data_IF_756023334854
#
_entry.id   IF_756023334854
#
_cell.length_a   1.000
_cell.length_b   1.000
_cell.length_c   1.000
_cell.angle_alpha   90.00
_cell.angle_beta   90.00
_cell.angle_gamma   90.00
#
_symmetry.space_group_name_H-M   'P 1'
#
loop_
_entity.id
_entity.type
_entity.pdbx_description
1 polymer ?
#
# COMPACT_ATOMS: atom_id res chain seq x y z
N UNK A 1 29.42 24.61 32.68
CA UNK A 1 28.26 23.50 32.73
C UNK A 1 27.23 23.77 31.80
N UNK A 2 26.59 23.64 30.99
CA UNK A 2 25.31 23.51 30.96
C UNK A 2 25.06 22.85 29.61
N UNK A 3 24.69 21.77 29.34
CA UNK A 3 24.59 20.64 28.43
C UNK A 3 24.17 20.70 27.19
N UNK A 4 24.90 20.68 26.17
CA UNK A 4 24.12 20.17 24.82
C UNK A 4 23.06 19.74 24.65
N UNK A 5 21.96 19.66 24.24
CA UNK A 5 20.88 18.97 24.08
C UNK A 5 21.10 17.81 23.08
N UNK A 6 21.34 16.75 23.60
CA UNK A 6 21.39 15.67 22.16
C UNK A 6 20.46 15.97 21.14
N UNK A 7 20.67 16.32 20.14
CA UNK A 7 19.36 16.28 19.00
C UNK A 7 19.42 14.68 18.82
N UNK A 8 17.73 13.84 19.30
CA UNK A 8 17.85 12.95 19.14
C UNK A 8 17.80 12.93 17.37
N UNK A 9 19.09 11.32 18.06
CA UNK A 9 19.58 11.20 15.91
C UNK A 9 18.19 10.98 15.10
N UNK A 10 18.27 11.86 13.89
CA UNK A 10 17.14 11.93 13.06
C UNK A 10 17.62 10.49 12.23
N UNK A 11 15.93 9.99 12.14
CA UNK A 11 16.33 8.48 11.54
C UNK A 11 16.57 8.81 10.19
N UNK A 12 17.77 8.37 9.43
CA UNK A 12 18.07 7.77 8.73
C UNK A 12 17.48 7.12 7.36
N UNK A 13 16.76 7.35 6.69
CA UNK A 13 16.43 6.23 5.56
C UNK A 13 16.87 6.81 3.78
N UNK A 14 16.39 5.62 3.27
CA UNK A 14 16.63 5.65 1.76
C UNK A 14 15.31 4.74 1.40
N UNK A 15 14.87 6.05 0.31
CA UNK A 15 13.82 5.46 -0.89
C UNK A 15 14.02 4.33 -1.67
N UNK A 16 13.52 3.42 -2.13
CA UNK A 16 13.76 2.53 -3.44
C UNK A 16 12.04 2.52 -3.73
N UNK A 17 12.11 3.30 -5.36
CA UNK A 17 11.20 3.34 -6.12
C UNK A 17 11.24 2.88 -7.51
N UNK A 18 10.36 2.49 -8.17
CA UNK A 18 10.33 1.81 -9.44
C UNK A 18 9.44 3.08 -10.84
N UNK A 19 10.09 3.33 -11.60
CA UNK A 19 9.07 4.54 -12.16
C UNK A 19 9.56 3.83 -13.85
N UNK A 20 8.51 3.89 -14.38
CA UNK A 20 8.36 3.15 -15.92
C UNK A 20 9.28 1.92 -16.12
N UNK A 21 9.23 1.54 -14.81
CA UNK A 21 10.25 0.08 -14.80
C UNK A 21 11.62 -0.32 -14.56
N UNK A 22 12.05 1.41 -14.22
CA UNK A 22 13.52 1.67 -13.99
C UNK A 22 13.85 1.75 -12.56
N UNK A 23 14.59 1.18 -11.74
CA UNK A 23 14.57 1.23 -10.15
C UNK A 23 15.59 2.61 -9.91
N UNK A 24 15.15 3.00 -8.69
CA UNK A 24 16.60 4.10 -8.34
C UNK A 24 16.17 4.28 -6.72
N UNK A 25 17.26 4.57 -5.93
CA UNK A 25 17.54 4.48 -5.02
C UNK A 25 18.36 5.71 -4.21
N UNK A 26 17.66 6.93 -3.29
CA UNK A 26 18.27 7.72 -2.81
C UNK A 26 17.57 7.96 -1.27
N UNK A 27 18.76 8.80 -0.59
CA UNK A 27 18.14 9.52 1.09
C UNK A 27 16.67 10.07 0.47
N UNK A 28 15.98 9.52 1.89
CA UNK A 28 14.42 9.97 1.74
C UNK A 28 14.31 11.53 1.21
N UNK A 29 15.17 12.62 1.98
CA UNK A 29 15.19 13.95 1.43
C UNK A 29 15.39 14.23 -0.01
N UNK A 30 16.33 13.64 -0.38
CA UNK A 30 16.66 13.74 -1.65
C UNK A 30 15.40 13.48 -2.77
N UNK A 31 14.71 12.43 -2.18
CA UNK A 31 13.42 11.83 -2.90
C UNK A 31 12.15 12.26 -2.71
N UNK A 32 11.81 13.61 -1.64
CA UNK A 32 10.89 13.86 -1.45
C UNK A 32 10.05 14.82 -2.63
N UNK A 33 10.74 14.85 -3.42
CA UNK A 33 10.39 15.93 -4.89
C UNK A 33 9.77 14.81 -5.89
N UNK A 34 9.78 13.20 -5.55
CA UNK A 34 9.44 12.62 -6.85
C UNK A 34 7.92 12.71 -6.68
N UNK A 35 7.44 12.02 -7.65
CA UNK A 35 5.66 12.31 -8.07
C UNK A 35 5.22 10.64 -7.43
N UNK A 36 5.43 10.00 -5.97
CA UNK A 36 4.97 9.02 -5.92
C UNK A 36 3.76 8.38 -5.99
N UNK A 37 2.53 9.10 -6.67
CA UNK A 37 1.49 9.23 -6.91
C UNK A 37 1.45 8.59 -8.47
N UNK A 38 2.48 8.57 -8.87
CA UNK A 38 2.95 7.71 -10.61
C UNK A 38 4.09 6.70 -10.42
N UNK A 39 4.43 5.91 -9.60
CA UNK A 39 5.31 5.20 -9.72
C UNK A 39 4.59 3.79 -9.56
N UNK A 40 5.89 3.15 -9.89
CA UNK A 40 5.23 1.42 -9.66
C UNK A 40 4.84 0.64 -8.52
N UNK A 41 4.76 -0.30 -8.78
CA UNK A 41 4.00 -0.90 -7.40
C UNK A 41 5.74 -1.67 -7.20
N UNK A 42 6.31 -1.63 -6.25
CA UNK A 42 7.89 -2.06 -5.63
C UNK A 42 7.97 -3.30 -5.11
N UNK A 43 6.55 -3.77 -5.32
CA UNK A 43 6.37 -5.37 -5.16
C UNK A 43 6.12 -6.03 -5.89
N UNK A 44 6.86 -6.45 -7.10
CA UNK A 44 6.49 -8.43 -7.20
C UNK A 44 5.68 -8.53 -6.70
N UNK A 45 4.43 -8.62 -7.65
CA UNK A 45 3.56 -9.90 -6.81
C UNK A 45 3.91 -11.29 -7.40
N UNK A 46 4.44 -11.37 -5.94
CA UNK A 46 4.85 -13.02 -6.20
C UNK A 46 4.29 -13.85 -7.05
N UNK A 47 4.31 -14.43 -8.52
CA UNK A 47 3.58 -14.85 -8.97
C UNK A 47 3.86 -16.52 -8.27
N UNK A 48 3.34 -17.40 -7.29
CA UNK A 48 3.49 -18.40 -6.50
C UNK A 48 1.72 -18.86 -6.50
N UNK A 49 1.58 -20.19 -7.18
CA UNK A 49 0.73 -21.11 -7.15
C UNK A 49 0.00 -21.71 -6.40
N UNK A 50 -0.45 -20.96 -5.33
CA UNK A 50 -1.15 -21.51 -4.26
C UNK A 50 -1.64 -20.20 -2.93
N UNK A 51 -2.06 -19.50 -4.28
CA UNK A 51 -2.61 -17.97 -3.63
C UNK A 51 -4.37 -17.90 -2.77
N UNK A 52 -4.18 -17.84 -1.27
CA UNK A 52 -5.39 -17.41 -0.50
C UNK A 52 -6.07 -16.11 -1.47
N UNK A 53 -7.28 -16.01 -1.65
CA UNK A 53 -8.17 -15.22 -2.36
C UNK A 53 -8.58 -13.85 -2.59
N UNK A 54 -7.61 -13.16 -1.57
CA UNK A 54 -8.24 -11.55 -1.14
C UNK A 54 -7.04 -10.42 -1.89
N UNK A 55 -6.26 -10.92 -2.76
CA UNK A 55 -5.25 -9.89 -3.57
C UNK A 55 -5.97 -9.11 -4.90
N UNK A 56 -5.89 -8.19 -5.38
CA UNK A 56 -6.90 -7.69 -6.93
C UNK A 56 -6.23 -6.33 -6.89
N UNK A 57 -7.00 -5.97 -7.67
CA UNK A 57 -6.94 -4.20 -8.71
C UNK A 57 -8.44 -3.62 -8.29
N UNK A 58 -8.26 -2.27 -7.26
CA UNK A 58 -9.36 -1.55 -6.96
C UNK A 58 -9.07 -0.57 -8.37
N UNK A 59 -10.25 -0.17 -8.81
CA UNK A 59 -10.27 1.29 -10.21
C UNK A 59 -10.83 2.14 -8.81
N UNK A 60 -9.55 3.32 -8.81
CA UNK A 60 -9.71 4.63 -8.10
C UNK A 60 -9.80 5.35 -9.36
N UNK A 61 -11.63 6.34 -8.67
CA UNK A 61 -12.17 6.99 -9.70
C UNK A 61 -11.17 8.43 -9.40
N UNK A 62 -10.28 8.60 -8.30
CA UNK A 62 -9.33 9.60 -8.00
C UNK A 62 -8.39 10.05 -9.06
N UNK A 63 -7.80 8.43 -9.43
CA UNK A 63 -6.52 8.57 -10.05
C UNK A 63 -6.82 7.92 -11.90
N UNK A 64 -8.19 7.47 -12.17
CA UNK A 64 -8.65 7.03 -13.10
C UNK A 64 -7.74 5.49 -13.54
N UNK A 65 -7.30 5.01 -12.45
CA UNK A 65 -6.40 3.72 -12.95
C UNK A 65 -6.76 2.59 -11.69
N UNK A 66 -6.18 1.86 -11.78
CA UNK A 66 -6.50 0.19 -11.31
C UNK A 66 -5.03 0.35 -9.87
N UNK A 67 -5.46 0.41 -8.78
CA UNK A 67 -4.66 0.80 -7.46
C UNK A 67 -4.12 -0.81 -6.52
N UNK A 68 -3.42 -1.36 -6.61
CA UNK A 68 -3.28 -2.54 -6.35
C UNK A 68 -3.63 -3.12 -4.87
N UNK A 69 -4.20 -3.74 -4.22
CA UNK A 69 -4.09 -4.44 -3.39
C UNK A 69 -4.18 -5.98 -2.46
N UNK A 70 -3.43 -6.07 -1.29
CA UNK A 70 -2.89 -7.88 -0.75
C UNK A 70 -4.16 -8.52 -0.24
N UNK A 71 -5.02 -7.34 0.85
CA UNK A 71 -5.94 -7.67 1.05
C UNK A 71 -7.14 -7.24 1.34
N UNK A 72 -8.36 -7.21 1.78
CA UNK A 72 -9.76 -6.89 1.62
C UNK A 72 -9.62 -5.59 2.88
N UNK A 73 -8.42 -5.59 3.66
CA UNK A 73 -8.63 -4.13 4.48
C UNK A 73 -8.12 -3.04 3.95
N UNK A 74 -7.12 -3.86 3.13
CA UNK A 74 -6.12 -2.57 2.34
C UNK A 74 -7.21 -1.43 1.68
N UNK A 75 -8.04 -2.60 0.70
CA UNK A 75 -9.23 -2.42 -0.18
C UNK A 75 -10.22 -1.54 0.54
N UNK A 76 -10.37 -1.74 1.56
CA UNK A 76 -11.83 -0.66 2.52
C UNK A 76 -10.96 0.54 3.09
N UNK A 77 -9.52 0.18 3.20
CA UNK A 77 -8.65 2.05 3.50
C UNK A 77 -8.74 2.56 2.22
N UNK A 78 -8.34 1.68 1.16
CA UNK A 78 -8.35 2.04 -0.58
C UNK A 78 -9.61 3.05 -1.03
N UNK A 79 -10.83 2.49 -0.48
CA UNK A 79 -12.26 2.64 -1.07
C UNK A 79 -12.28 4.18 0.00
N UNK A 80 -12.11 4.61 1.30
CA UNK A 80 -12.07 5.33 1.45
C UNK A 80 -11.30 6.74 1.54
N UNK A 81 -10.04 6.28 1.21
CA UNK A 81 -9.07 7.10 0.36
C UNK A 81 -9.48 7.82 -0.86
N UNK A 82 -10.00 6.86 -2.01
CA UNK A 82 -10.78 7.41 -2.67
C UNK A 82 -11.97 8.29 -2.79
N UNK A 83 -12.78 8.40 -1.64
CA UNK A 83 -13.97 9.28 -1.21
C UNK A 83 -13.05 10.22 -0.82
N UNK A 84 -12.38 11.20 -0.04
CA UNK A 84 -11.54 11.90 0.33
C UNK A 84 -11.40 12.75 -0.85
N UNK A 85 -11.96 13.82 -0.96
CA UNK A 85 -12.16 15.16 -1.93
C UNK A 85 -10.78 15.96 -2.04
N UNK A 86 -9.94 15.42 -1.09
CA UNK A 86 -8.49 16.02 -1.05
C UNK A 86 -7.83 15.47 -1.20
N UNK A 87 -7.96 14.32 -1.94
CA UNK A 87 -6.94 13.17 -2.39
C UNK A 87 -6.66 13.61 -3.94
N UNK A 88 -5.66 14.00 -4.18
CA UNK A 88 -5.59 13.97 -6.08
C UNK A 88 -4.95 12.80 -6.32
N UNK A 89 -3.70 11.79 -5.84
CA UNK A 89 -3.30 11.16 -6.59
C UNK A 89 -3.35 10.00 -5.44
N UNK A 90 -3.08 8.34 -6.03
CA UNK A 90 -2.96 7.55 -5.04
C UNK A 90 -1.96 6.58 -5.80
N UNK A 91 -1.09 6.08 -5.15
CA UNK A 91 -0.17 4.70 -5.49
C UNK A 91 -0.13 4.06 -4.18
N UNK A 92 -0.27 2.44 -4.92
CA UNK A 92 -0.24 1.09 -3.59
C UNK A 92 1.34 0.88 -3.55
N UNK A 93 1.88 0.30 -2.41
CA UNK A 93 3.27 0.04 -2.33
C UNK A 93 4.42 0.71 -3.35
N UNK A 94 4.38 2.23 -2.93
CA UNK A 94 5.32 3.14 -3.99
C UNK A 94 6.40 3.06 -3.59
N UNK A 95 6.83 2.45 -2.06
CA UNK A 95 8.52 2.33 -2.49
C UNK A 95 8.85 1.49 -1.33
N UNK A 96 9.88 0.92 -1.36
CA UNK A 96 10.71 0.28 0.06
C UNK A 96 11.48 1.44 0.45
N UNK A 97 11.29 1.43 2.10
CA UNK A 97 11.93 2.78 3.15
C UNK A 97 13.10 1.64 3.48
N UNK A 98 14.62 1.85 3.83
CA UNK A 98 15.71 1.17 4.28
C UNK A 98 16.07 2.30 5.24
N UNK A 99 16.13 1.72 6.54
CA UNK A 99 17.04 1.91 7.37
C UNK A 99 18.46 1.51 7.93
N UNK A 100 19.20 2.18 7.57
CA UNK A 100 20.33 1.62 7.35
C UNK A 100 21.00 0.94 8.73
N UNK A 101 20.65 1.07 9.79
CA UNK A 101 20.77 0.77 11.41
C UNK A 101 19.40 0.53 12.03
N UNK A 102 18.25 0.37 11.20
CA UNK A 102 16.71 0.25 12.12
C UNK A 102 16.02 -1.43 11.58
N UNK A 103 14.87 -1.15 11.83
CA UNK A 103 13.60 -2.93 11.78
C UNK A 103 14.14 -3.30 10.30
N UNK A 104 14.88 -3.45 9.56
CA UNK A 104 14.91 -4.00 8.53
C UNK A 104 14.70 -2.42 7.07
N UNK A 105 13.80 -3.40 6.47
CA UNK A 105 12.62 -2.94 5.16
C UNK A 105 11.55 -2.34 5.37
N UNK A 106 10.82 -1.87 5.05
CA UNK A 106 9.10 -1.86 4.87
C UNK A 106 8.90 -0.90 3.52
N UNK A 107 7.92 -1.65 3.10
CA UNK A 107 6.99 -0.83 1.85
C UNK A 107 5.52 -0.64 2.67
N UNK A 108 5.17 0.55 2.41
CA UNK A 108 3.60 1.23 2.91
C UNK A 108 2.70 1.00 2.17
N UNK A 109 1.58 0.55 2.42
CA UNK A 109 0.78 0.04 1.56
C UNK A 109 0.23 0.95 0.75
N UNK A 110 -0.02 2.44 1.29
CA UNK A 110 -0.16 3.31 -0.03
C UNK A 110 0.63 4.88 0.33
N UNK A 111 0.94 5.27 -0.75
CA UNK A 111 1.09 6.66 -0.83
C UNK A 111 -0.40 7.70 -1.39
N UNK A 112 -0.30 8.66 -0.10
CA UNK A 112 -1.38 9.56 -0.94
C UNK A 112 -1.00 11.52 -1.26
N UNK A 113 -1.15 11.55 -2.67
CA UNK A 113 -1.20 12.98 -2.66
C UNK A 113 -2.38 14.04 -2.10
N UNK A 114 -2.53 15.12 -1.47
CA UNK A 114 -3.20 15.75 -1.52
C UNK A 114 -3.51 17.30 -2.68
N UNK A 115 -4.36 17.90 -2.78
CA UNK A 115 -4.50 18.62 -3.84
C UNK A 115 -4.27 19.89 -3.01
N UNK A 116 -3.95 20.00 -2.38
CA UNK A 116 -2.85 21.29 -1.69
C UNK A 116 -1.26 20.53 -1.43
N UNK A 117 -0.83 19.94 -2.09
CA UNK A 117 0.62 18.93 -2.50
C UNK A 117 0.98 18.99 -0.94
N UNK A 118 0.45 18.82 -0.18
CA UNK A 118 0.73 17.64 0.49
C UNK A 118 1.14 16.15 0.28
N UNK A 119 1.23 15.63 1.23
CA UNK A 119 2.02 14.19 0.66
C UNK A 119 1.20 13.08 2.27
N UNK A 120 1.01 12.24 2.53
CA UNK A 120 0.83 10.92 3.33
C UNK A 120 1.09 9.62 3.39
N UNK A 121 2.10 8.81 3.60
CA UNK A 121 2.14 7.62 3.53
C UNK A 121 0.93 7.26 5.03
N UNK A 122 0.74 5.91 4.39
CA UNK A 122 -0.29 4.73 4.88
C UNK A 122 -0.44 3.54 5.10
N UNK A 123 -0.25 3.08 6.22
CA UNK A 123 -0.58 2.07 6.65
C UNK A 123 -1.42 1.15 6.60
N UNK A 124 -1.36 -0.41 6.63
CA UNK A 124 -3.34 -0.87 6.67
C UNK A 124 -2.98 -1.52 7.47
N UNK A 125 -3.00 -1.97 8.58
CA UNK A 125 -3.13 -3.24 10.57
C UNK A 125 -4.10 -3.02 11.01
N UNK A 126 -4.96 -4.57 11.06
CA UNK A 126 -5.56 -4.37 12.21
C UNK A 126 -5.40 -3.92 13.19
N UNK A 127 -6.11 -3.38 14.29
CA UNK A 127 -5.45 -3.02 15.81
C UNK A 127 -5.14 -4.20 16.01
N UNK A 128 -6.22 -5.42 16.40
CA UNK A 128 -5.23 -6.84 17.26
C UNK A 128 -4.40 -7.39 16.28
N UNK A 129 -3.55 -6.50 15.27
CA UNK A 129 -2.77 -8.18 14.20
C UNK A 129 -1.53 -6.66 14.81
N UNK A 130 -1.18 -5.48 15.47
CA UNK A 130 -0.18 -4.94 15.49
C UNK A 130 0.61 -5.19 16.58
N UNK A 131 1.88 -5.96 16.66
CA UNK A 131 2.61 -6.48 16.87
C UNK A 131 4.12 -4.91 17.11
N UNK A 132 5.08 -5.23 18.32
CA UNK A 132 6.01 -4.54 18.96
C UNK A 132 6.81 -4.25 17.82
N UNK A 133 7.14 -4.99 16.71
CA UNK A 133 7.65 -4.92 15.77
C UNK A 133 7.34 -3.83 14.38
N UNK A 134 5.79 -4.45 14.38
CA UNK A 134 4.63 -3.57 13.41
C UNK A 134 4.75 -2.03 14.25
N UNK A 135 4.88 -1.80 15.08
CA UNK A 135 4.70 -0.35 16.05
C UNK A 135 5.92 0.35 15.87
N UNK A 136 7.08 -0.39 16.26
CA UNK A 136 8.62 0.47 15.42
C UNK A 136 8.46 0.92 14.45
N UNK A 137 8.36 -0.31 13.25
CA UNK A 137 8.11 0.30 11.93
C UNK A 137 7.48 1.58 11.80
N UNK A 138 6.12 1.45 12.21
CA UNK A 138 5.13 2.49 12.77
C UNK A 138 5.81 4.00 12.99
N UNK A 139 6.60 3.98 14.07
CA UNK A 139 7.36 5.15 14.68
C UNK A 139 8.22 5.15 13.47
N UNK A 140 9.07 4.64 13.01
CA UNK A 140 10.22 4.85 12.13
C UNK A 140 9.72 5.78 10.78
N UNK A 141 8.69 5.11 10.30
CA UNK A 141 7.78 5.43 9.00
C UNK A 141 7.24 7.03 9.77
N UNK A 142 6.78 7.32 10.59
CA UNK A 142 6.21 8.36 11.25
C UNK A 142 7.44 9.49 11.00
N UNK A 143 8.35 9.03 11.58
CA UNK A 143 9.48 9.95 12.15
C UNK A 143 10.50 10.67 10.76
N UNK A 144 10.60 9.70 9.50
CA UNK A 144 10.90 10.08 8.50
C UNK A 144 9.77 10.56 7.68
N UNK A 145 8.64 10.44 7.83
CA UNK A 145 6.97 11.04 7.05
C UNK A 145 7.27 13.05 7.77
N UNK A 146 7.54 12.74 9.38
CA UNK A 146 7.92 13.70 9.69
C UNK A 146 8.97 14.89 9.57
N UNK A 147 10.24 14.25 8.90
CA UNK A 147 11.53 15.06 8.38
C UNK A 147 11.10 15.52 6.84
N UNK A 148 10.19 15.05 6.11
CA UNK A 148 9.73 14.99 5.24
C UNK A 148 8.67 16.41 4.65
N UNK A 149 8.18 17.16 5.97
CA UNK A 149 6.37 17.41 5.92
C UNK A 149 5.53 16.78 5.10
N UNK A 150 5.47 15.31 5.56
CA UNK A 150 4.71 14.66 5.10
C UNK A 150 3.65 13.91 6.46
N UNK A 151 2.40 13.69 5.88
CA UNK A 151 1.62 12.98 7.03
C UNK A 151 2.22 11.80 7.22
N UNK A 152 1.63 10.56 8.32
CA UNK A 152 2.01 9.93 8.25
C UNK A 152 0.39 9.21 9.20
N UNK A 153 -0.35 7.64 8.30
CA UNK A 153 -1.47 7.09 8.64
C UNK A 153 -1.69 6.08 8.82
N UNK A 154 -2.09 5.14 10.37
CA UNK A 154 -2.19 4.26 10.35
C UNK A 154 -3.34 3.44 10.54
N UNK A 155 -4.01 3.05 9.49
CA UNK A 155 -5.49 2.94 9.02
C UNK A 155 -5.72 1.36 10.01
N UNK A 156 -6.35 1.24 11.01
CA UNK A 156 -6.24 0.02 12.24
C UNK A 156 -7.50 0.42 12.58
N UNK A 157 -8.81 0.78 12.27
CA UNK A 157 -10.04 0.78 12.63
C UNK A 157 -11.11 0.81 11.60
N UNK A 158 -10.61 -0.08 10.33
CA UNK A 158 -12.32 -0.46 9.73
C UNK A 158 -12.70 -1.21 10.62
N UNK A 159 -14.12 -0.62 9.88
CA UNK A 159 -15.28 -1.45 11.10
C UNK A 159 -15.56 -3.36 11.11
N UNK A 160 -15.53 -3.40 12.14
CA UNK A 160 -15.95 -5.05 12.03
C UNK A 160 -17.17 -5.97 10.62
N UNK A 161 -18.31 -4.82 11.20
CA UNK A 161 -18.57 -4.71 9.69
C UNK A 161 -18.58 -4.69 8.64
N UNK A 162 -17.98 -3.64 7.95
CA UNK A 162 -17.23 -3.88 6.59
C UNK A 162 -16.18 -5.27 6.54
N UNK A 163 -15.38 -4.90 7.68
CA UNK A 163 -14.68 -6.42 7.34
C UNK A 163 -15.74 -7.89 7.36
N UNK A 164 -16.66 -8.27 8.11
CA UNK A 164 -17.70 -9.17 7.65
C UNK A 164 -18.21 -9.57 6.63
N UNK A 165 -18.67 -8.41 6.17
CA UNK A 165 -19.52 -7.86 4.91
C UNK A 165 -18.59 -8.69 3.89
N UNK A 166 -17.60 -8.18 3.75
CA UNK A 166 -16.28 -8.39 2.82
C UNK A 166 -15.88 -9.81 3.10
N UNK A 167 -15.71 -10.60 3.96
CA UNK A 167 -15.47 -12.17 4.21
C UNK A 167 -16.62 -12.67 3.52
N UNK A 168 -18.23 -11.95 4.02
CA UNK A 168 -19.13 -12.71 2.81
C UNK A 168 -19.29 -12.58 2.06
N UNK A 169 -19.50 -11.48 1.47
CA UNK A 169 -19.26 -11.07 0.10
C UNK A 169 -18.16 -11.83 -1.29
N UNK A 170 -16.88 -12.15 -0.16
CA UNK A 170 -15.82 -13.00 -0.87
C UNK A 170 -16.12 -14.19 -1.35
N UNK A 171 -17.21 -14.84 -0.52
CA UNK A 171 -17.55 -16.19 -0.67
C UNK A 171 -18.99 -16.41 -1.22
N UNK A 172 -19.51 -15.42 -1.88
CA UNK A 172 -20.61 -15.28 -2.97
C UNK A 172 -19.81 -15.14 -4.56
N UNK A 173 -18.75 -14.54 -4.65
CA UNK A 173 -17.94 -13.94 -5.82
C UNK A 173 -17.60 -15.24 -6.52
N UNK A 174 -17.63 -16.31 -5.70
CA UNK A 174 -16.99 -17.53 -6.26
C UNK A 174 -18.29 -18.69 -7.37
N UNK A 175 -19.39 -17.89 -7.50
CA UNK A 175 -20.29 -18.35 -8.69
C UNK A 175 -20.53 -17.48 -9.75
N UNK A 176 -19.87 -16.96 -10.69
CA UNK A 176 -20.46 -16.24 -11.48
C UNK A 176 -18.96 -15.96 -12.30
N UNK A 177 -18.25 -17.24 -12.75
CA UNK A 177 -17.61 -17.62 -13.93
C UNK A 177 -18.19 -18.82 -14.13
N UNK A 178 -19.23 -19.05 -15.06
CA UNK A 178 -19.59 -19.72 -15.69
C UNK A 178 -20.58 -18.90 -16.60
N UNK A 179 -20.41 -18.87 -17.78
CA UNK A 179 -20.02 -18.67 -19.11
C UNK A 179 -19.34 -20.04 -19.67
N UNK A 180 -19.92 -20.85 -20.29
CA UNK A 180 -21.14 -20.83 -21.46
C UNK A 180 -21.02 -21.07 -22.44
N UNK A 181 -20.15 -22.23 -22.91
CA UNK A 181 -20.12 -22.31 -24.28
C UNK A 181 -20.58 -24.16 -25.09
N UNK A 182 -21.50 -24.53 -25.22
CA UNK A 182 -22.22 -25.34 -25.79
C UNK A 182 -21.44 -25.80 -26.60
N UNK A 183 -20.88 -27.20 -26.50
CA UNK A 183 -21.21 -28.32 -27.93
C UNK A 183 -20.41 -28.09 -29.17
N UNK A 184 -19.69 -29.21 -29.27
CA UNK A 184 -19.78 -29.97 -30.90
C UNK A 184 -18.93 -31.37 -30.69
N UNK A 185 -19.82 -32.03 -30.95
CA UNK A 185 -19.94 -33.50 -31.06
C UNK A 185 -18.86 -33.43 -32.51
N UNK A 186 -17.78 -34.24 -32.23
CA UNK A 186 -17.20 -35.39 -33.18
C UNK A 186 -16.62 -36.75 -33.47
N UNK A 187 -17.36 -37.31 -33.61
CA UNK A 187 -17.24 -39.07 -33.94
C UNK A 187 -15.82 -39.01 -35.25
N UNK A 188 -14.74 -39.66 -34.95
CA UNK A 188 -14.64 -40.27 -36.04
C UNK A 188 -13.62 -42.13 -35.43
N UNK A 189 -14.67 -42.61 -36.08
CA UNK A 189 -14.10 -43.83 -36.52
C UNK A 189 -13.72 -44.24 -38.37
N UNK A 190 -12.69 -45.15 -38.24
CA UNK A 190 -11.96 -45.67 -39.43
C UNK A 190 -11.42 -46.69 -39.26
#
# INVERSE_FOLDING_TARGET
>A
MSGSLQTAGSVRADFEWVLDGKRDRRDAMDAAGVAFESVDVVRVPASWQHKRSYEGFYWAATTASHVWFESLYERAALMRLDRDRRVAGLASQPMWIHWPQGAGKHAPDFFVRYHDGSAALVDVRPAERIGDDDAEVFRMTAEVCERLGWGYQVVSDISVTEHRNLRFLSGYRALRTSGGGRARRVRFGG
#
